data_IF_027220858828
#
_entry.id   IF_027220858828
#
_cell.length_a   1.000
_cell.length_b   1.000
_cell.length_c   1.000
_cell.angle_alpha   90.00
_cell.angle_beta   90.00
_cell.angle_gamma   90.00
#
_symmetry.space_group_name_H-M   'P 1'
#
loop_
_entity.id
_entity.type
_entity.pdbx_description
1 polymer ?
#
# COMPACT_ATOMS: atom_id res chain seq x y z
N UNK A 1 39.66 12.88 9.38
CA UNK A 1 38.94 12.11 10.26
C UNK A 1 38.00 10.63 9.25
N UNK A 2 38.28 10.04 9.84
CA UNK A 2 38.00 8.41 9.31
C UNK A 2 36.46 7.64 9.88
N UNK A 3 36.31 7.92 10.36
CA UNK A 3 35.22 7.56 11.72
C UNK A 3 34.17 8.49 11.83
N UNK A 4 32.94 8.35 11.65
CA UNK A 4 31.33 9.14 11.59
C UNK A 4 31.41 9.80 12.90
N UNK A 5 31.27 10.63 13.30
CA UNK A 5 30.95 11.40 14.69
C UNK A 5 29.40 11.77 15.11
N UNK A 6 28.23 11.40 13.92
CA UNK A 6 26.99 11.55 13.93
C UNK A 6 26.28 9.65 14.26
N UNK A 7 24.63 10.38 14.65
CA UNK A 7 24.56 8.61 15.04
C UNK A 7 23.62 8.40 14.01
N UNK A 8 23.42 8.95 12.65
CA UNK A 8 22.45 8.73 11.57
C UNK A 8 23.51 7.36 10.44
N UNK A 9 22.37 6.66 10.32
CA UNK A 9 22.62 5.66 9.05
C UNK A 9 23.01 6.28 7.58
N UNK A 10 24.53 6.23 7.47
CA UNK A 10 24.87 6.00 5.72
C UNK A 10 25.07 4.81 4.93
N UNK A 11 23.36 4.70 4.29
CA UNK A 11 23.29 3.66 3.53
C UNK A 11 24.57 3.43 2.52
N UNK A 12 24.58 2.50 1.86
CA UNK A 12 25.38 1.80 0.70
C UNK A 12 24.88 2.04 -0.31
N UNK A 13 25.67 2.31 -1.79
CA UNK A 13 24.53 2.39 -3.11
C UNK A 13 24.48 1.11 -3.17
N UNK A 14 22.77 0.82 -3.57
CA UNK A 14 21.91 -0.09 -3.63
C UNK A 14 21.23 0.25 -4.82
N UNK A 15 21.12 -1.52 -5.58
CA UNK A 15 20.50 -1.24 -6.91
C UNK A 15 18.52 -1.21 -6.71
N UNK A 16 18.12 -1.70 -5.49
CA UNK A 16 16.96 -1.47 -5.26
C UNK A 16 15.83 -0.55 -5.92
N UNK A 17 16.32 0.97 -5.72
CA UNK A 17 15.82 1.91 -6.29
C UNK A 17 15.50 2.32 -7.75
N UNK A 18 16.65 1.93 -8.55
CA UNK A 18 16.51 1.88 -9.83
C UNK A 18 15.70 0.46 -10.09
N UNK A 19 15.82 -1.04 -9.50
CA UNK A 19 15.10 -1.78 -10.15
C UNK A 19 13.39 -1.76 -9.83
N UNK A 20 13.15 -1.04 -8.77
CA UNK A 20 11.65 -0.29 -8.31
C UNK A 20 11.05 0.32 -9.16
N UNK A 21 11.65 1.35 -9.82
CA UNK A 21 11.07 2.65 -10.92
C UNK A 21 11.33 1.48 -11.85
N UNK A 22 11.96 0.88 -12.04
CA UNK A 22 11.85 -0.02 -13.69
C UNK A 22 10.34 -1.45 -13.57
N UNK A 23 10.02 -1.45 -12.29
CA UNK A 23 9.07 -2.71 -11.99
C UNK A 23 7.64 -1.85 -12.24
N UNK A 24 7.71 -0.14 -11.63
CA UNK A 24 6.67 0.55 -11.46
C UNK A 24 6.61 0.84 -13.10
N UNK A 25 7.10 1.34 -14.14
CA UNK A 25 7.26 1.32 -15.60
C UNK A 25 6.42 0.15 -16.21
N UNK A 26 7.35 -1.12 -15.47
CA UNK A 26 6.58 -2.35 -16.40
C UNK A 26 5.15 -2.98 -16.15
N UNK A 27 4.57 -2.54 -14.74
CA UNK A 27 3.52 -2.35 -14.14
C UNK A 27 2.20 -1.55 -15.19
N UNK A 28 2.81 -0.05 -15.16
CA UNK A 28 1.90 0.58 -15.56
C UNK A 28 1.89 0.75 -17.04
N UNK A 29 2.40 0.17 -17.60
CA UNK A 29 2.24 -0.25 -19.33
C UNK A 29 2.38 -1.19 -19.40
N UNK A 30 2.31 -2.35 -18.84
CA UNK A 30 1.91 -3.95 -18.37
C UNK A 30 0.35 -3.66 -18.45
N UNK A 31 -0.12 -2.94 -17.35
CA UNK A 31 -1.93 -2.18 -17.54
C UNK A 31 -2.14 -1.95 -18.76
N UNK A 32 -1.36 -0.81 -19.12
CA UNK A 32 -2.39 -0.03 -20.24
C UNK A 32 -2.16 -1.65 -21.95
N UNK A 33 -1.23 -2.56 -21.65
CA UNK A 33 -1.05 -3.52 -22.69
C UNK A 33 -2.04 -4.23 -22.58
N UNK A 34 -2.15 -5.05 -21.27
CA UNK A 34 -3.69 -5.67 -21.27
C UNK A 34 -5.01 -4.92 -21.65
N UNK A 35 -5.27 -3.86 -20.88
CA UNK A 35 -6.32 -3.43 -21.51
C UNK A 35 -6.51 -3.26 -22.84
N UNK A 36 -5.81 -2.72 -23.21
CA UNK A 36 -5.78 -2.39 -24.89
C UNK A 36 -4.94 -3.37 -26.07
N UNK A 37 -4.37 -4.09 -25.63
CA UNK A 37 -3.98 -5.38 -26.64
C UNK A 37 -3.74 -6.68 -25.89
N UNK A 38 -5.18 -7.21 -25.01
CA UNK A 38 -5.41 -7.97 -24.16
C UNK A 38 -3.92 -9.24 -23.85
N UNK A 39 -2.65 -8.36 -23.94
CA UNK A 39 -1.69 -8.80 -23.08
C UNK A 39 -0.66 -8.80 -21.86
N UNK A 40 -0.94 -9.76 -21.09
CA UNK A 40 -0.27 -9.69 -19.64
C UNK A 40 0.80 -10.20 -19.53
N UNK A 41 1.69 -10.16 -20.50
CA UNK A 41 3.13 -10.99 -20.38
C UNK A 41 4.18 -9.70 -19.55
N UNK A 42 4.03 -8.82 -20.14
CA UNK A 42 4.63 -7.37 -19.34
C UNK A 42 3.93 -6.87 -17.67
N UNK A 43 3.03 -7.04 -17.48
CA UNK A 43 2.53 -6.98 -16.62
C UNK A 43 3.03 -7.84 -15.43
N UNK A 44 3.03 -9.55 -15.77
CA UNK A 44 3.47 -10.62 -15.30
C UNK A 44 5.08 -10.29 -14.54
N UNK A 45 5.69 -9.87 -15.25
CA UNK A 45 7.79 -9.29 -15.37
C UNK A 45 7.40 -8.16 -14.42
N UNK A 46 6.47 -7.51 -14.88
CA UNK A 46 6.90 -6.09 -13.83
C UNK A 46 6.11 -6.35 -12.27
N UNK A 47 5.20 -7.19 -12.57
CA UNK A 47 4.50 -8.02 -10.85
C UNK A 47 5.79 -9.05 -9.90
N UNK A 48 6.86 -9.54 -10.92
CA UNK A 48 7.79 -10.36 -10.81
C UNK A 48 8.70 -9.68 -10.45
N UNK A 49 9.22 -8.94 -10.84
CA UNK A 49 10.34 -7.58 -10.54
C UNK A 49 10.25 -6.83 -9.85
N UNK A 50 8.57 -6.36 -9.25
CA UNK A 50 8.28 -5.95 -8.16
C UNK A 50 8.45 -6.47 -6.72
N UNK A 51 7.84 -7.89 -6.79
CA UNK A 51 7.82 -8.95 -5.85
C UNK A 51 9.60 -9.11 -5.19
N UNK A 52 10.25 -9.33 -6.08
CA UNK A 52 11.72 -9.58 -6.07
C UNK A 52 12.13 -8.29 -5.56
N UNK A 53 11.85 -6.77 -5.94
CA UNK A 53 12.74 -5.80 -5.81
C UNK A 53 12.42 -5.84 -4.41
N UNK A 54 11.15 -5.57 -4.16
CA UNK A 54 10.42 -5.36 -2.21
C UNK A 54 11.02 -6.46 -1.33
N UNK A 55 11.36 -7.58 -1.36
CA UNK A 55 12.11 -8.63 -1.34
C UNK A 55 13.64 -8.51 -0.66
N UNK A 56 14.26 -8.29 -1.63
CA UNK A 56 15.66 -7.81 -1.71
C UNK A 56 15.79 -6.94 -0.98
N UNK A 57 14.90 -5.54 -0.88
CA UNK A 57 14.97 -4.44 -0.39
C UNK A 57 14.92 -4.34 1.34
N UNK A 58 14.06 -5.10 1.90
CA UNK A 58 13.65 -5.69 3.00
C UNK A 58 14.11 -6.32 3.75
N UNK A 59 14.59 -7.31 2.79
CA UNK A 59 15.93 -8.26 3.60
C UNK A 59 17.16 -7.35 3.83
N UNK A 60 17.80 -6.39 3.20
CA UNK A 60 18.65 -5.58 3.23
C UNK A 60 18.89 -4.56 4.38
N UNK A 61 17.31 -4.11 4.64
CA UNK A 61 16.99 -3.30 5.62
C UNK A 61 17.12 -4.14 6.92
N UNK A 62 16.65 -5.50 6.66
CA UNK A 62 16.25 -6.47 7.98
C UNK A 62 18.58 -6.44 8.64
N UNK A 63 19.09 -6.53 6.86
CA UNK A 63 20.31 -6.72 7.65
C UNK A 63 21.10 -5.68 8.23
N UNK A 64 20.83 -4.51 7.61
CA UNK A 64 21.38 -3.25 8.34
C UNK A 64 20.79 -2.76 9.69
N UNK A 65 19.94 -3.16 10.11
CA UNK A 65 19.38 -3.03 11.33
C UNK A 65 19.40 -4.19 12.48
N UNK A 66 19.81 -5.74 12.41
CA UNK A 66 19.40 -6.48 13.29
C UNK A 66 20.87 -7.23 13.29
N UNK A 67 21.60 -6.96 11.97
CA UNK A 67 22.87 -7.84 12.18
C UNK A 67 24.30 -6.86 12.01
N UNK A 68 24.16 -5.71 11.66
CA UNK A 68 25.22 -4.03 11.73
C UNK A 68 24.77 -3.36 12.52
N UNK A 69 23.63 -3.03 13.05
CA UNK A 69 23.07 -2.45 14.11
C UNK A 69 23.40 -0.66 13.73
N UNK A 70 22.57 -0.27 12.50
CA UNK A 70 22.73 0.96 12.12
C UNK A 70 21.45 1.37 12.67
N UNK A 71 20.45 0.88 13.47
CA UNK A 71 19.41 1.93 13.93
C UNK A 71 19.34 1.71 15.23
N UNK A 72 20.48 3.14 15.09
CA UNK A 72 20.60 3.72 16.27
C UNK A 72 18.97 4.46 16.96
N UNK A 73 18.93 5.00 18.15
CA UNK A 73 17.72 5.79 18.43
C UNK A 73 16.90 6.81 17.27
N UNK A 74 17.79 8.08 17.10
CA UNK A 74 17.45 8.95 16.19
C UNK A 74 17.28 8.03 14.75
N UNK A 75 17.79 6.98 14.40
CA UNK A 75 17.03 6.44 13.19
C UNK A 75 15.86 5.60 13.19
N UNK A 76 15.73 5.17 14.60
CA UNK A 76 14.23 4.70 14.37
C UNK A 76 13.24 5.86 15.15
N UNK A 77 13.66 6.73 15.58
CA UNK A 77 12.21 8.22 15.71
C UNK A 77 12.27 8.70 14.43
N UNK A 78 13.30 8.72 13.19
CA UNK A 78 12.74 8.68 11.94
C UNK A 78 12.11 7.72 11.30
N UNK A 79 11.99 6.70 11.63
CA UNK A 79 11.28 5.49 11.23
C UNK A 79 9.95 5.38 11.44
N UNK A 80 9.81 5.49 12.66
CA UNK A 80 8.19 5.88 13.54
C UNK A 80 7.73 6.88 12.85
N UNK A 81 8.34 8.17 12.51
CA UNK A 81 7.49 9.47 11.46
C UNK A 81 7.35 9.23 10.68
N UNK A 82 8.28 8.06 9.58
CA UNK A 82 7.89 7.97 7.83
C UNK A 82 6.78 6.98 8.17
N UNK A 83 6.55 6.05 9.06
CA UNK A 83 5.48 4.86 9.06
C UNK A 83 4.21 6.06 9.33
N UNK A 84 3.89 7.17 10.23
CA UNK A 84 3.08 7.63 10.81
C UNK A 84 2.56 8.56 9.36
N UNK A 85 3.72 9.11 8.74
CA UNK A 85 3.09 9.60 7.51
C UNK A 85 2.14 8.81 6.41
N UNK A 86 3.33 7.69 5.97
CA UNK A 86 2.54 6.56 5.10
C UNK A 86 1.13 6.06 5.71
N UNK A 87 0.88 6.06 7.14
CA UNK A 87 -0.28 5.62 7.55
C UNK A 87 -1.27 6.47 7.23
N UNK A 88 -0.72 7.96 6.96
CA UNK A 88 -1.71 9.26 7.21
C UNK A 88 -1.79 9.26 5.69
N UNK A 89 -0.96 9.07 4.54
CA UNK A 89 -1.41 9.31 3.49
C UNK A 89 -2.56 7.80 2.83
N UNK A 90 -2.68 7.17 3.15
CA UNK A 90 -3.60 6.12 3.43
C UNK A 90 -4.60 6.18 3.52
N UNK A 91 -4.85 6.70 4.95
CA UNK A 91 -6.04 7.27 5.22
C UNK A 91 -7.05 8.48 4.20
N UNK A 92 -5.88 8.91 3.87
CA UNK A 92 -6.23 9.92 2.78
C UNK A 92 -6.59 9.67 1.21
N UNK A 93 -6.17 8.45 1.02
CA UNK A 93 -6.29 7.56 -0.32
C UNK A 93 -8.01 7.21 0.19
N UNK A 94 -8.11 6.68 1.35
CA UNK A 94 -9.08 5.88 1.54
C UNK A 94 -10.38 7.10 1.69
N UNK A 95 -10.23 8.10 2.06
CA UNK A 95 -10.92 9.34 2.28
C UNK A 95 -11.53 9.75 1.19
N UNK A 96 -10.59 9.22 -0.11
CA UNK A 96 -11.29 9.80 -1.62
C UNK A 96 -12.59 8.59 -1.67
N UNK A 97 -12.17 7.18 -1.65
CA UNK A 97 -13.46 6.30 -1.72
C UNK A 97 -14.89 7.05 -0.80
N UNK A 98 -14.47 6.94 0.52
CA UNK A 98 -15.69 7.31 1.27
C UNK A 98 -16.55 8.99 0.81
N UNK A 99 -15.71 9.71 0.47
CA UNK A 99 -16.12 10.62 -0.40
C UNK A 99 -17.16 10.46 -1.40
N UNK A 100 -16.48 9.67 -2.54
CA UNK A 100 -17.13 9.16 -3.68
C UNK A 100 -18.87 8.21 -3.64
N UNK A 101 -18.21 7.45 -2.30
CA UNK A 101 -19.43 6.61 -1.68
C UNK A 101 -20.48 7.89 -1.12
N UNK A 102 -19.96 8.52 -0.36
CA UNK A 102 -21.09 9.58 0.42
C UNK A 102 -21.49 10.33 -0.76
N UNK A 103 -21.14 11.19 -1.66
CA UNK A 103 -21.60 11.78 -2.65
C UNK A 103 -22.44 10.91 -3.46
N UNK A 104 -22.44 9.64 -3.71
CA UNK A 104 -23.55 8.85 -4.71
C UNK A 104 -24.39 8.50 -3.70
N UNK A 105 -24.30 8.43 -3.02
CA UNK A 105 -25.30 7.54 -1.85
C UNK A 105 -26.51 8.24 -1.30
N UNK A 106 -26.14 9.81 -0.95
CA UNK A 106 -26.50 10.99 -0.15
C UNK A 106 -27.65 12.03 -1.22
N UNK A 107 -27.15 11.77 -2.29
CA UNK A 107 -27.95 12.46 -3.73
C UNK A 107 -27.98 11.61 -4.73
N UNK A 108 -28.68 10.36 -4.87
CA UNK A 108 -28.79 9.46 -5.70
C UNK A 108 -29.82 9.76 -6.78
N UNK A 109 -29.06 9.56 -8.29
CA UNK A 109 -29.74 10.37 -9.77
C UNK A 109 -30.70 9.87 -9.19
N UNK A 110 -31.46 10.60 -10.24
CA UNK A 110 -32.83 9.26 -11.02
C UNK A 110 -32.92 8.55 -12.08
N UNK A 111 -31.61 8.15 -12.88
CA UNK A 111 -31.32 6.82 -13.20
C UNK A 111 -31.17 6.23 -12.29
N UNK A 112 -30.83 5.95 -11.02
CA UNK A 112 -31.25 5.11 -9.59
C UNK A 112 -32.22 4.50 -8.97
N UNK A 113 -33.21 5.68 -9.32
CA UNK A 113 -34.65 5.59 -8.79
C UNK A 113 -34.78 6.59 -7.81
N UNK A 114 -33.99 7.51 -7.58
CA UNK A 114 -33.95 8.51 -6.80
C UNK A 114 -33.78 8.21 -4.91
N UNK A 115 -33.05 6.88 -4.80
CA UNK A 115 -33.34 6.19 -3.43
C UNK A 115 -31.92 5.64 -3.10
N UNK A 116 -31.42 5.48 -1.91
CA UNK A 116 -30.31 4.44 -2.02
C UNK A 116 -30.50 3.66 -0.99
N UNK A 117 -30.64 2.56 -0.79
CA UNK A 117 -30.13 1.62 -2.15
C UNK A 117 -30.46 1.47 -3.87
N UNK A 118 -29.56 1.72 -4.60
CA UNK A 118 -30.40 1.78 -5.89
C UNK A 118 -31.49 0.51 -6.47
N UNK A 119 -32.45 1.03 -7.27
CA UNK A 119 -33.68 -0.18 -7.69
C UNK A 119 -33.03 -1.20 -8.02
N UNK A 120 -32.75 -2.62 -7.83
CA UNK A 120 -32.87 -3.71 -8.18
C UNK A 120 -31.16 -4.66 -7.05
N UNK A 121 -30.27 -3.20 -6.13
CA UNK A 121 -29.69 -3.68 -5.96
C UNK A 121 -30.22 -4.68 -4.24
N UNK A 122 -29.99 -5.44 -3.79
CA UNK A 122 -30.19 -6.25 -2.55
C UNK A 122 -28.56 -6.32 -2.14
N UNK A 123 -28.62 -4.94 -0.60
CA UNK A 123 -27.48 -5.00 0.16
C UNK A 123 -27.03 -6.24 1.30
N UNK A 124 -25.91 -6.61 1.22
CA UNK A 124 -25.59 -7.82 2.42
C UNK A 124 -26.02 -7.51 3.56
N UNK A 125 -26.48 -8.34 4.48
CA UNK A 125 -26.85 -8.85 6.00
C UNK A 125 -25.81 -7.86 6.82
N UNK A 126 -25.84 -6.76 7.04
CA UNK A 126 -24.50 -6.28 8.26
C UNK A 126 -24.27 -7.22 9.43
N UNK A 127 -25.31 -7.96 9.83
CA UNK A 127 -25.42 -8.91 11.37
C UNK A 127 -24.73 -10.21 10.68
N UNK A 128 -24.45 -10.55 9.48
CA UNK A 128 -24.11 -11.89 9.09
C UNK A 128 -22.73 -11.97 8.76
N UNK A 129 -22.13 -12.44 8.02
CA UNK A 129 -20.48 -12.32 7.39
C UNK A 129 -19.92 -11.14 8.01
N UNK A 130 -20.62 -9.97 7.73
CA UNK A 130 -19.55 -8.61 8.04
C UNK A 130 -19.44 -8.30 9.04
N UNK A 131 -20.17 -8.81 9.98
CA UNK A 131 -20.11 -8.54 11.34
C UNK A 131 -19.18 -9.85 11.93
N UNK A 132 -18.95 -10.68 10.86
CA UNK A 132 -18.16 -11.86 11.85
C UNK A 132 -17.11 -11.36 11.22
N UNK A 133 -16.63 -10.63 10.30
CA UNK A 133 -15.06 -9.96 9.76
C UNK A 133 -14.99 -9.14 10.69
N UNK A 134 -15.92 -8.02 10.83
CA UNK A 134 -15.45 -7.15 12.20
C UNK A 134 -14.78 -7.62 13.50
N UNK A 135 -15.96 -8.96 13.96
CA UNK A 135 -15.28 -9.57 15.66
C UNK A 135 -13.80 -10.11 14.79
N UNK A 136 -13.38 -10.55 13.97
CA UNK A 136 -12.33 -11.37 13.50
C UNK A 136 -11.64 -10.32 13.72
N UNK A 137 -11.30 -8.87 12.87
CA UNK A 137 -10.59 -7.83 12.87
C UNK A 137 -10.19 -7.09 14.07
N UNK A 138 -11.81 -7.02 15.00
CA UNK A 138 -11.13 -6.63 16.46
C UNK A 138 -10.52 -7.74 17.24
N UNK A 139 -10.94 -8.74 16.99
CA UNK A 139 -9.85 -10.20 18.15
C UNK A 139 -8.64 -10.08 17.59
N UNK A 140 -8.06 -9.62 16.32
CA UNK A 140 -6.80 -10.09 15.99
C UNK A 140 -5.68 -8.29 16.62
N UNK A 141 -6.78 -7.45 16.96
CA UNK A 141 -5.68 -5.77 17.52
C UNK A 141 -5.70 -6.44 19.15
N UNK A 142 -6.21 -7.15 19.72
CA UNK A 142 -5.97 -7.63 21.23
C UNK A 142 -4.92 -8.13 21.52
N UNK A 143 -4.54 -8.90 20.63
CA UNK A 143 -3.16 -10.26 20.52
C UNK A 143 -2.09 -9.25 20.38
#
# INVERSE_FOLDING_TARGET
MTHQSHAYHMVKPSPWPLTGALSALLMTSGLAMWFHFHSMTLLMLGLLTNTLTMYQWWRDVTRESTYQGHHTPPVQKGLRYGMILFITSEVFFFAGFFWAFYHSSLAPTPQLGGHWPPTGITPLNPLEVPLLNTSVLLASGVS
#
